data_IF_958149932666
#
_entry.id   IF_958149932666
#
_cell.length_a   1.000
_cell.length_b   1.000
_cell.length_c   1.000
_cell.angle_alpha   90.00
_cell.angle_beta   90.00
_cell.angle_gamma   90.00
#
_symmetry.space_group_name_H-M   'P 1'
#
loop_
_entity.id
_entity.type
_entity.pdbx_description
1 polymer ?
#
# COMPACT_ATOMS: atom_id res chain seq x y z
N UNK A 1 -12.77 -18.38 55.29
CA UNK A 1 -11.12 -17.57 54.82
C UNK A 1 -12.04 -17.45 53.55
N UNK A 2 -12.61 -16.23 53.19
CA UNK A 2 -12.89 -16.29 51.37
C UNK A 2 -12.01 -14.76 51.25
N UNK A 3 -10.48 -14.90 50.93
CA UNK A 3 -10.13 -14.07 50.06
C UNK A 3 -10.60 -14.07 48.81
N UNK A 4 -10.99 -12.75 48.72
CA UNK A 4 -11.91 -11.62 47.76
C UNK A 4 -10.68 -11.01 47.14
N UNK A 5 -9.47 -11.53 46.03
CA UNK A 5 -8.97 -11.03 45.46
C UNK A 5 -9.39 -9.85 44.84
N UNK A 6 -9.53 -8.65 44.67
CA UNK A 6 -9.67 -7.28 44.48
C UNK A 6 -8.34 -7.33 42.67
N UNK A 7 -9.32 -7.60 42.13
CA UNK A 7 -7.97 -7.39 40.45
C UNK A 7 -7.66 -6.07 40.39
N UNK A 8 -6.71 -5.26 41.12
CA UNK A 8 -6.87 -3.63 40.83
C UNK A 8 -6.42 -3.64 39.43
N UNK A 9 -7.43 -2.42 38.95
CA UNK A 9 -7.10 -1.74 37.42
C UNK A 9 -5.76 -1.33 37.26
N UNK A 10 -5.06 -1.36 36.59
CA UNK A 10 -3.71 -0.87 36.33
C UNK A 10 -4.41 0.62 35.99
N UNK A 11 -2.92 1.53 37.20
CA UNK A 11 -3.19 2.98 36.79
C UNK A 11 -2.69 3.18 35.45
N UNK A 12 -3.38 4.32 35.23
CA UNK A 12 -3.14 4.83 33.91
C UNK A 12 -1.53 5.39 33.52
N UNK A 13 -0.35 5.30 34.47
CA UNK A 13 0.46 5.33 34.53
C UNK A 13 1.08 4.20 34.55
N UNK A 14 0.95 2.75 35.36
CA UNK A 14 1.25 1.43 35.09
C UNK A 14 1.20 0.61 33.56
N UNK A 15 0.02 1.79 32.90
CA UNK A 15 -0.78 1.11 31.47
C UNK A 15 0.56 2.27 30.44
N UNK A 16 0.72 3.25 30.76
CA UNK A 16 1.93 4.55 30.12
C UNK A 16 2.95 3.88 30.18
N UNK A 17 3.87 3.29 31.57
CA UNK A 17 5.06 3.24 31.35
C UNK A 17 5.18 1.72 30.47
N UNK A 18 4.41 0.55 30.63
CA UNK A 18 4.09 -0.73 29.55
C UNK A 18 4.43 -0.21 28.45
N UNK A 19 3.74 0.39 27.65
CA UNK A 19 3.53 0.81 26.44
C UNK A 19 5.25 1.70 26.17
N UNK A 20 5.80 2.72 26.59
CA UNK A 20 6.88 2.99 26.87
C UNK A 20 7.80 2.17 27.30
N UNK A 21 8.28 1.17 28.15
CA UNK A 21 9.09 0.34 28.01
C UNK A 21 9.72 -0.73 26.68
N UNK A 22 8.13 -0.55 26.34
CA UNK A 22 7.87 -1.71 24.85
C UNK A 22 8.21 -0.93 23.84
N UNK A 23 8.05 0.47 23.55
CA UNK A 23 8.66 0.86 22.39
C UNK A 23 10.38 1.80 22.36
N UNK A 24 10.99 1.46 23.91
CA UNK A 24 11.85 2.82 24.07
C UNK A 24 13.16 2.43 23.55
N UNK A 25 12.93 0.67 22.52
CA UNK A 25 14.24 0.50 22.00
C UNK A 25 13.88 0.43 20.38
N UNK A 26 12.63 0.81 19.75
CA UNK A 26 12.60 1.55 18.41
C UNK A 26 13.22 2.32 17.86
N UNK A 27 13.29 2.52 16.31
CA UNK A 27 13.51 3.95 16.02
C UNK A 27 12.28 5.12 16.34
N UNK A 28 12.31 6.27 16.64
CA UNK A 28 11.42 7.50 16.56
C UNK A 28 10.41 7.13 15.76
N UNK A 29 10.64 6.99 14.33
CA UNK A 29 9.88 6.62 13.15
C UNK A 29 8.40 5.52 13.41
N UNK A 30 9.00 4.37 13.74
CA UNK A 30 8.48 3.27 14.55
C UNK A 30 7.69 3.46 15.85
N UNK A 31 8.63 4.37 16.62
CA UNK A 31 7.68 4.74 18.05
C UNK A 31 6.56 5.71 17.80
N UNK A 32 6.38 6.18 16.59
CA UNK A 32 5.30 7.32 16.27
C UNK A 32 4.59 6.28 15.50
N UNK A 33 4.54 5.31 15.11
CA UNK A 33 3.54 4.30 14.06
C UNK A 33 3.14 3.26 15.13
N UNK A 34 3.40 3.17 15.87
CA UNK A 34 3.61 1.74 17.16
C UNK A 34 2.14 2.81 18.23
N UNK A 35 2.14 3.94 18.39
CA UNK A 35 1.24 5.20 19.69
C UNK A 35 0.41 5.52 18.43
N UNK A 36 0.63 5.85 17.04
CA UNK A 36 -0.78 5.72 16.11
C UNK A 36 -1.65 5.02 16.35
N UNK A 37 -0.84 3.71 16.18
CA UNK A 37 -1.83 2.63 16.06
C UNK A 37 -2.25 2.06 17.11
N UNK A 38 -2.02 1.87 18.18
CA UNK A 38 -2.56 2.18 19.24
C UNK A 38 -3.73 2.98 19.62
N UNK A 39 -3.38 4.22 19.28
CA UNK A 39 -4.58 5.34 20.04
C UNK A 39 -5.77 4.64 19.09
N UNK A 40 -5.29 4.32 17.52
CA UNK A 40 -6.40 3.69 16.20
C UNK A 40 -6.79 2.72 16.90
N UNK A 41 -6.37 1.82 17.76
CA UNK A 41 -7.21 0.53 17.90
C UNK A 41 -7.73 0.75 18.92
N UNK A 42 -8.11 1.93 19.72
CA UNK A 42 -8.52 2.18 20.91
C UNK A 42 -9.50 3.09 20.41
N UNK A 43 -10.03 3.35 19.15
CA UNK A 43 -10.61 4.34 18.67
C UNK A 43 -10.39 6.32 19.41
N UNK A 44 -9.20 6.45 20.17
CA UNK A 44 -9.16 7.46 20.08
C UNK A 44 -8.12 8.24 19.43
N UNK A 45 -9.25 9.54 18.85
CA UNK A 45 -9.16 10.49 18.01
C UNK A 45 -7.75 11.21 18.45
N UNK A 46 -6.31 10.63 17.68
CA UNK A 46 -5.25 11.60 18.36
C UNK A 46 -5.70 13.06 17.48
N UNK A 47 -6.07 14.24 17.67
CA UNK A 47 -6.38 15.33 17.12
C UNK A 47 -4.91 16.05 17.72
N UNK A 48 -3.70 15.93 17.07
CA UNK A 48 -2.71 17.04 16.39
C UNK A 48 -2.92 18.24 16.96
N UNK A 49 -2.61 18.71 17.78
CA UNK A 49 -2.69 20.32 18.14
C UNK A 49 -1.17 21.09 17.69
N UNK A 50 -2.28 21.57 16.45
CA UNK A 50 -1.28 22.45 16.09
C UNK A 50 -1.65 23.78 16.84
N UNK A 51 -0.82 24.63 17.49
CA UNK A 51 -0.77 25.42 18.18
C UNK A 51 -1.57 26.79 17.54
N UNK A 52 -2.67 27.16 17.78
CA UNK A 52 -3.34 28.71 17.75
C UNK A 52 -2.57 29.80 18.16
N UNK A 53 -2.14 30.15 17.67
CA UNK A 53 -1.72 32.11 17.74
C UNK A 53 -2.50 32.66 16.81
N UNK A 54 -3.79 33.18 17.38
CA UNK A 54 -4.69 34.48 16.74
C UNK A 54 -4.07 35.63 16.98
N UNK A 55 -4.25 36.31 15.74
CA UNK A 55 -5.19 37.27 15.72
C UNK A 55 -6.47 38.06 15.23
N UNK A 56 -7.59 38.36 15.63
CA UNK A 56 -8.93 38.67 15.24
C UNK A 56 -8.73 40.15 15.06
N UNK A 57 -9.06 41.06 14.18
CA UNK A 57 -10.24 40.31 13.11
C UNK A 57 -10.51 41.84 12.28
N UNK A 58 -11.00 41.47 11.50
CA UNK A 58 -11.48 42.87 10.19
C UNK A 58 -11.13 43.56 9.31
N UNK A 59 -11.56 43.00 8.42
CA UNK A 59 -12.31 44.15 7.50
C UNK A 59 -12.52 43.60 6.04
N UNK A 60 -14.27 43.70 6.04
CA UNK A 60 -14.64 43.15 5.01
C UNK A 60 -14.11 43.57 3.63
N UNK A 61 -13.94 42.98 2.48
CA UNK A 61 -14.36 43.23 0.97
C UNK A 61 -14.06 42.88 0.04
N UNK A 62 -14.94 42.10 -0.99
CA UNK A 62 -14.92 42.04 -1.98
C UNK A 62 -14.14 41.24 -2.92
N UNK A 63 -14.33 40.39 -3.80
CA UNK A 63 -13.66 39.87 -4.76
C UNK A 63 -12.90 38.68 -5.00
N UNK A 64 -13.92 37.36 -4.97
CA UNK A 64 -13.59 35.97 -5.27
C UNK A 64 -13.58 34.86 -4.82
N UNK A 65 -14.46 34.17 -4.99
CA UNK A 65 -15.61 32.74 -4.77
C UNK A 65 -13.98 32.13 -5.48
N UNK A 66 -13.14 31.54 -4.33
CA UNK A 66 -12.45 30.22 -4.07
C UNK A 66 -12.80 29.66 -2.81
N UNK A 67 -13.62 28.51 -2.93
CA UNK A 67 -14.15 27.66 -1.97
C UNK A 67 -12.89 27.11 -1.36
N UNK A 68 -12.16 27.05 -0.33
CA UNK A 68 -11.25 26.48 0.16
C UNK A 68 -12.04 24.81 0.50
N UNK A 69 -11.79 24.15 -0.29
CA UNK A 69 -12.44 22.62 -0.49
C UNK A 69 -11.82 22.30 1.39
N UNK A 70 -12.93 21.62 1.54
CA UNK A 70 -12.91 21.12 3.18
C UNK A 70 -12.10 20.01 3.19
N UNK A 71 -10.76 19.82 3.49
CA UNK A 71 -10.05 18.68 3.73
C UNK A 71 -10.30 18.68 5.34
N UNK A 72 -11.64 18.18 5.21
CA UNK A 72 -12.02 16.64 6.08
C UNK A 72 -11.59 15.49 5.29
N UNK A 73 -10.42 14.94 5.42
CA UNK A 73 -10.43 13.87 4.41
C UNK A 73 -10.73 12.66 5.38
N UNK A 74 -12.06 12.76 5.07
CA UNK A 74 -13.06 11.05 5.28
C UNK A 74 -11.98 10.51 4.61
N UNK A 75 -11.33 9.25 5.82
CA UNK A 75 -10.48 8.12 5.06
C UNK A 75 -11.64 7.37 3.96
N UNK A 76 -11.65 8.03 2.75
CA UNK A 76 -12.56 7.53 1.61
C UNK A 76 -12.00 6.10 1.34
N UNK A 77 -12.53 4.98 1.95
CA UNK A 77 -11.62 3.65 1.37
C UNK A 77 -11.82 4.05 -0.07
N UNK A 78 -10.27 3.63 -0.45
CA UNK A 78 -9.84 3.84 -1.49
C UNK A 78 -11.19 3.11 -2.60
N UNK A 79 -11.18 3.34 -3.75
CA UNK A 79 -11.76 2.25 -4.44
C UNK A 79 -11.05 1.90 -5.35
N UNK A 80 -10.45 0.38 -5.80
CA UNK A 80 -9.43 -0.46 -6.12
C UNK A 80 -8.91 0.35 -7.43
N UNK A 81 -10.06 0.77 -8.01
CA UNK A 81 -9.14 1.67 -9.71
C UNK A 81 -8.59 2.93 -8.96
N UNK A 82 -8.92 3.43 -8.18
CA UNK A 82 -8.28 4.58 -8.27
C UNK A 82 -6.85 4.62 -7.33
N UNK A 83 -6.99 3.31 -6.05
CA UNK A 83 -5.79 2.77 -5.56
C UNK A 83 -4.65 2.31 -6.74
N UNK A 84 -5.10 1.46 -7.59
CA UNK A 84 -4.38 0.66 -8.78
C UNK A 84 -3.48 2.12 -9.81
N UNK A 85 -4.67 3.11 -10.10
CA UNK A 85 -4.17 4.16 -10.55
C UNK A 85 -3.06 4.90 -10.33
N UNK A 86 -3.13 5.54 -8.89
CA UNK A 86 -2.32 5.96 -7.87
C UNK A 86 -1.17 4.87 -7.80
N UNK A 87 -1.00 3.77 -7.38
CA UNK A 87 0.37 2.25 -7.89
C UNK A 87 1.14 2.53 -9.27
N UNK A 88 -0.22 2.47 -10.06
CA UNK A 88 0.67 2.57 -11.40
C UNK A 88 1.89 1.03 -11.94
N UNK A 89 1.18 -0.13 -11.35
CA UNK A 89 2.10 -1.15 -11.68
C UNK A 89 2.04 -0.82 -13.24
N UNK A 90 3.56 -1.34 -13.13
CA UNK A 90 3.79 -1.58 -14.77
C UNK A 90 4.45 -2.94 -15.13
N UNK A 91 3.89 -3.69 -14.31
CA UNK A 91 4.06 -5.58 -15.17
C UNK A 91 2.73 -6.23 -14.08
N UNK A 92 1.93 -7.62 -14.42
CA UNK A 92 0.94 -7.87 -13.88
C UNK A 92 1.62 -8.38 -12.54
N UNK A 93 2.35 -9.33 -12.01
CA UNK A 93 3.21 -9.14 -11.03
C UNK A 93 3.04 -8.24 -10.11
N UNK A 94 3.30 -7.09 -10.50
CA UNK A 94 3.24 -5.90 -9.40
C UNK A 94 1.73 -5.84 -9.81
N UNK A 95 0.87 -5.89 -10.48
CA UNK A 95 -0.24 -5.53 -10.00
C UNK A 95 -1.35 -7.01 -9.05
N UNK A 96 -0.60 -7.84 -9.56
CA UNK A 96 -1.03 -8.85 -8.74
C UNK A 96 -0.57 -8.62 -6.29
N UNK A 97 0.35 -8.09 -6.84
CA UNK A 97 0.90 -7.63 -5.16
C UNK A 97 0.25 -6.11 -5.11
N UNK A 98 -0.40 -5.48 -5.79
CA UNK A 98 -0.65 -4.10 -5.30
C UNK A 98 -2.66 -4.54 -5.05
N UNK A 99 -2.70 -5.62 -5.73
CA UNK A 99 -4.15 -6.17 -5.64
C UNK A 99 -4.09 -6.93 -3.91
N UNK A 100 -3.32 -7.64 -3.53
CA UNK A 100 -3.40 -8.11 -2.52
C UNK A 100 -2.82 -7.19 -1.29
N UNK A 101 -2.13 -5.86 -1.24
CA UNK A 101 -2.34 -4.90 -0.47
C UNK A 101 -3.51 -4.20 -0.43
N UNK A 102 -4.11 -4.12 -1.16
CA UNK A 102 -5.06 -3.15 -1.25
C UNK A 102 -6.08 -3.97 -0.58
N UNK A 103 -6.74 -5.08 -1.08
CA UNK A 103 -7.55 -6.03 0.25
C UNK A 103 -7.37 -6.20 1.28
N UNK A 104 -5.75 -6.45 1.79
CA UNK A 104 -4.90 -6.33 2.87
C UNK A 104 -5.56 -5.56 4.00
N UNK A 105 -5.24 -3.88 3.14
CA UNK A 105 -5.03 -3.21 3.86
C UNK A 105 -5.72 -1.90 3.91
N UNK A 106 -6.39 -1.64 2.28
CA UNK A 106 -6.77 -0.61 2.20
C UNK A 106 -8.22 -0.64 2.13
N UNK A 107 -8.59 -1.84 1.31
CA UNK A 107 -10.54 -1.72 1.33
C UNK A 107 -11.29 -1.13 2.56
N UNK A 108 -12.57 -1.79 2.24
CA UNK A 108 -13.66 -1.43 3.24
C UNK A 108 -13.80 -2.41 3.89
N UNK A 109 -13.22 -2.91 5.58
CA UNK A 109 -13.37 -4.11 6.41
C UNK A 109 -14.16 -5.20 5.87
N UNK A 110 -15.40 -4.80 5.60
CA UNK A 110 -16.47 -5.85 5.03
C UNK A 110 -15.80 -6.84 3.69
N UNK A 111 -14.74 -5.85 3.04
CA UNK A 111 -14.06 -6.32 1.50
C UNK A 111 -13.05 -7.18 2.06
N UNK A 112 -12.25 -6.71 3.30
CA UNK A 112 -10.76 -7.00 3.72
C UNK A 112 -10.53 -8.53 3.52
N UNK A 113 -9.59 -8.96 3.01
CA UNK A 113 -9.16 -10.15 2.62
C UNK A 113 -7.61 -10.60 3.00
N UNK A 114 -7.00 -11.65 3.22
CA UNK A 114 -5.55 -11.79 3.66
C UNK A 114 -4.85 -12.37 2.49
N UNK A 115 -5.59 -13.55 1.63
CA UNK A 115 -5.37 -14.32 0.49
C UNK A 115 -6.24 -13.46 -0.46
N UNK A 116 -5.46 -13.55 -1.91
CA UNK A 116 -5.95 -13.62 -3.05
C UNK A 116 -6.01 -14.99 -4.06
N UNK A 117 -6.74 -15.42 -4.42
CA UNK A 117 -7.30 -16.41 -5.32
C UNK A 117 -6.58 -15.94 -6.88
N UNK A 118 -6.64 -16.88 -8.01
CA UNK A 118 -6.80 -16.13 -9.35
C UNK A 118 -7.73 -15.74 -9.81
N UNK A 119 -9.03 -16.37 -9.57
CA UNK A 119 -10.42 -16.03 -9.79
C UNK A 119 -10.26 -14.67 -9.50
N UNK A 120 -9.67 -14.30 -8.29
CA UNK A 120 -10.18 -13.09 -7.33
C UNK A 120 -9.17 -12.08 -8.27
N UNK A 121 -8.06 -12.21 -8.59
CA UNK A 121 -7.16 -11.40 -9.24
C UNK A 121 -7.80 -11.06 -10.48
N UNK A 122 -8.17 -12.12 -11.17
CA UNK A 122 -9.01 -11.86 -12.47
C UNK A 122 -10.10 -11.14 -12.32
N UNK A 123 -10.86 -11.23 -10.88
CA UNK A 123 -12.09 -10.15 -10.42
C UNK A 123 -11.64 -8.50 -10.43
N UNK A 124 -10.72 -8.47 -10.13
CA UNK A 124 -9.77 -7.31 -9.90
C UNK A 124 -9.30 -6.34 -10.97
N UNK A 125 -9.14 -7.30 -11.96
CA UNK A 125 -8.59 -6.53 -13.62
C UNK A 125 -10.04 -6.03 -13.95
N UNK A 126 -10.57 -6.51 -13.87
CA UNK A 126 -12.23 -6.02 -14.05
C UNK A 126 -12.75 -4.62 -13.69
N UNK A 127 -12.30 -4.72 -11.77
CA UNK A 127 -13.07 -3.38 -10.74
C UNK A 127 -11.68 -2.42 -11.38
N UNK A 128 -10.59 -2.88 -11.48
CA UNK A 128 -9.19 -1.80 -11.89
C UNK A 128 -9.35 -1.19 -13.41
N UNK A 129 -10.42 -1.54 -14.33
CA UNK A 129 -10.78 -1.12 -15.41
C UNK A 129 -9.24 -1.21 -16.44
N UNK A 130 -8.28 -2.74 -15.87
CA UNK A 130 -7.32 -3.11 -16.80
C UNK A 130 -7.95 -4.24 -17.56
N UNK A 131 -7.04 -4.63 -18.45
CA UNK A 131 -6.99 -5.85 -19.35
C UNK A 131 -6.93 -7.04 -18.60
N UNK A 132 -7.75 -8.22 -19.10
CA UNK A 132 -7.93 -9.07 -18.16
C UNK A 132 -6.56 -9.71 -18.51
N UNK A 133 -6.17 -10.54 -17.17
CA UNK A 133 -4.83 -11.36 -17.43
C UNK A 133 -5.08 -12.89 -18.51
N UNK A 134 -4.05 -13.03 -19.29
CA UNK A 134 -4.06 -14.36 -20.31
C UNK A 134 -4.04 -15.38 -19.11
N UNK A 135 -3.51 -15.44 -18.34
CA UNK A 135 -3.30 -16.85 -16.93
C UNK A 135 -3.17 -15.86 -15.62
N UNK A 136 -4.30 -15.69 -14.95
CA UNK A 136 -4.03 -15.35 -13.50
C UNK A 136 -2.96 -15.99 -12.95
N UNK A 137 -3.48 -17.58 -12.50
CA UNK A 137 -2.57 -18.66 -11.71
C UNK A 137 -1.01 -18.49 -12.48
N UNK A 138 -0.59 -17.84 -13.34
CA UNK A 138 0.80 -17.86 -13.91
C UNK A 138 1.79 -16.42 -13.40
N UNK A 139 0.48 -15.52 -13.54
CA UNK A 139 0.99 -14.57 -12.74
C UNK A 139 1.10 -14.55 -11.25
N UNK A 140 0.22 -15.09 -10.46
CA UNK A 140 0.49 -14.95 -9.08
C UNK A 140 1.59 -16.02 -8.99
N UNK A 141 1.99 -17.41 -9.35
CA UNK A 141 3.12 -17.82 -9.38
C UNK A 141 4.61 -17.37 -9.26
N UNK A 142 4.31 -16.33 -10.52
CA UNK A 142 5.58 -15.51 -11.10
C UNK A 142 5.84 -14.65 -9.94
N UNK A 143 4.24 -13.69 -9.13
CA UNK A 143 4.61 -13.05 -8.35
C UNK A 143 5.58 -13.81 -7.00
N UNK A 144 4.85 -14.94 -6.73
CA UNK A 144 6.06 -15.79 -5.61
C UNK A 144 6.95 -15.89 -6.07
N UNK A 145 7.43 -16.47 -7.14
CA UNK A 145 8.89 -16.33 -7.87
C UNK A 145 9.86 -15.04 -7.50
N UNK A 146 8.97 -14.20 -7.86
CA UNK A 146 10.04 -12.88 -7.75
C UNK A 146 9.70 -12.39 -6.14
N UNK A 147 9.20 -12.95 -5.25
CA UNK A 147 9.24 -12.68 -4.03
C UNK A 147 8.38 -11.58 -3.49
N UNK A 148 7.33 -11.11 -3.77
CA UNK A 148 6.18 -10.05 -3.51
C UNK A 148 5.31 -10.93 -3.10
N UNK A 149 4.69 -11.89 -3.04
CA UNK A 149 3.54 -13.21 -2.97
C UNK A 149 4.33 -14.05 -2.09
N UNK A 150 3.60 -14.85 -0.97
CA UNK A 150 3.55 -16.41 -0.43
C UNK A 150 2.74 -17.00 -0.97
N UNK A 151 3.07 -17.92 -1.00
CA UNK A 151 1.52 -19.33 -1.40
C UNK A 151 0.88 -19.80 0.03
N UNK A 152 -0.31 -19.12 -0.04
CA UNK A 152 -1.34 -19.70 1.35
C UNK A 152 -1.79 -20.88 0.69
N UNK A 153 -2.83 -21.72 1.70
CA UNK A 153 -4.00 -22.79 1.49
C UNK A 153 -3.75 -22.85 -0.15
N UNK A 154 -4.70 -24.07 -0.76
CA UNK A 154 -5.42 -24.25 -1.42
C UNK A 154 -5.55 -23.47 -3.14
N UNK A 155 -4.01 -22.92 -3.28
CA UNK A 155 -3.74 -21.82 -4.09
C UNK A 155 -4.46 -20.24 -4.43
N UNK A 156 -4.44 -20.49 -2.45
CA UNK A 156 -4.43 -19.07 -2.12
C UNK A 156 -2.74 -18.21 -2.04
N UNK A 157 -2.94 -16.91 -2.32
CA UNK A 157 -1.70 -16.43 -2.29
C UNK A 157 -1.75 -14.80 -1.48
N UNK A 158 -0.40 -14.50 -0.41
CA UNK A 158 -0.49 -13.63 0.45
C UNK A 158 0.23 -12.98 -0.21
N UNK A 159 -0.02 -11.54 0.43
CA UNK A 159 1.59 -10.33 -0.23
C UNK A 159 2.24 -10.93 1.40
N UNK A 160 3.74 -10.80 1.29
CA UNK A 160 4.59 -10.79 2.28
C UNK A 160 5.33 -9.41 2.46
N UNK A 161 6.45 -9.01 3.32
CA UNK A 161 6.84 -7.93 3.63
C UNK A 161 7.60 -7.00 2.07
N UNK A 162 8.24 -8.12 1.40
CA UNK A 162 8.70 -7.53 0.13
C UNK A 162 7.81 -6.94 -0.87
N UNK A 163 6.55 -7.25 -1.12
CA UNK A 163 5.76 -7.21 -1.56
C UNK A 163 5.14 -5.61 -0.74
N UNK A 164 4.94 -5.66 -0.24
CA UNK A 164 3.87 -4.80 1.24
C UNK A 164 5.15 -3.70 0.80
N UNK A 165 6.41 -3.48 0.75
CA UNK A 165 7.36 -2.58 0.75
C UNK A 165 7.29 -1.98 -0.85
N UNK A 166 7.50 -2.58 -1.55
CA UNK A 166 7.56 -2.56 -2.99
C UNK A 166 5.91 -1.45 -3.18
N UNK A 167 4.90 -2.34 -3.03
CA UNK A 167 3.42 -1.40 -3.11
C UNK A 167 3.73 0.25 -2.42
N UNK A 168 3.65 0.07 -1.06
CA UNK A 168 3.62 0.97 -0.02
C UNK A 168 5.33 2.46 -0.48
N UNK A 169 6.58 1.59 -0.62
CA UNK A 169 7.15 2.81 -1.27
C UNK A 169 7.75 3.37 -2.45
N UNK A 170 7.57 1.65 -3.38
CA UNK A 170 8.33 1.84 -4.41
C UNK A 170 7.18 2.24 -5.42
N UNK A 171 6.26 1.69 -5.64
CA UNK A 171 4.57 2.14 -6.42
C UNK A 171 4.34 3.22 -6.03
N UNK A 172 4.78 4.56 -5.75
CA UNK A 172 3.64 5.98 -5.68
C UNK A 172 3.89 6.06 -7.02
N UNK A 173 3.18 6.28 -7.90
CA UNK A 173 2.61 6.72 -8.76
C UNK A 173 2.22 7.98 -8.46
N UNK A 174 3.08 8.79 -8.33
CA UNK A 174 2.94 10.74 -8.32
C UNK A 174 1.89 10.88 -7.67
N UNK A 175 1.92 11.70 -6.01
CA UNK A 175 1.32 12.33 -5.76
C UNK A 175 2.74 13.08 -5.06
N UNK A 176 2.64 14.26 -5.26
CA UNK A 176 3.26 15.44 -4.45
C UNK A 176 4.59 15.26 -3.64
N UNK A 177 5.46 14.70 -4.14
CA UNK A 177 6.68 15.12 -3.23
C UNK A 177 7.93 14.98 -4.11
N UNK A 178 8.78 15.54 -4.06
CA UNK A 178 10.80 15.23 -4.03
C UNK A 178 11.12 13.81 -4.98
N UNK A 179 11.61 14.32 -6.21
CA UNK A 179 12.08 13.35 -7.01
C UNK A 179 13.33 12.61 -6.44
N UNK A 180 13.98 11.48 -7.10
CA UNK A 180 15.15 11.21 -7.67
C UNK A 180 14.93 10.08 -8.72
N UNK A 181 15.63 11.01 -9.67
CA UNK A 181 16.20 10.22 -11.13
C UNK A 181 16.39 8.48 -10.88
N UNK A 182 15.11 7.98 -12.52
CA UNK A 182 15.94 8.39 -13.52
C UNK A 182 17.18 7.30 -14.55
N UNK A 183 16.81 6.23 -14.26
CA UNK A 183 17.49 5.41 -15.69
C UNK A 183 16.87 4.80 -16.45
N UNK A 184 17.15 5.45 -17.52
CA UNK A 184 16.29 5.13 -18.42
C UNK A 184 16.41 3.76 -19.40
N UNK A 185 15.83 3.16 -20.48
CA UNK A 185 15.77 2.31 -21.09
C UNK A 185 17.06 2.20 -22.58
N UNK A 186 17.17 0.71 -21.91
CA UNK A 186 17.92 0.06 -22.84
C UNK A 186 17.58 -0.70 -23.59
N UNK A 187 17.25 0.05 -24.54
CA UNK A 187 16.86 -1.57 -26.23
C UNK A 187 18.01 -1.98 -26.79
N UNK A 188 17.96 -2.79 -26.14
CA UNK A 188 19.17 -3.96 -27.07
C UNK A 188 18.44 -4.24 -28.60
N UNK A 189 18.72 -3.53 -29.83
CA UNK A 189 18.36 -3.74 -31.04
C UNK A 189 19.32 -3.94 -31.90
N UNK A 190 19.49 -4.77 -32.70
CA UNK A 190 20.71 -4.77 -33.58
C UNK A 190 22.20 -5.45 -33.17
N UNK A 191 23.01 -6.43 -33.82
CA UNK A 191 22.78 -6.61 -35.55
C UNK A 191 24.55 -7.74 -35.27
N UNK A 192 24.20 -8.77 -35.87
CA UNK A 192 25.22 -9.16 -36.97
C UNK A 192 24.85 -10.63 -37.53
N UNK A 193 24.13 -10.92 -39.07
CA UNK A 193 24.76 -10.40 -40.29
C UNK A 193 25.21 -11.49 -40.50
N UNK A 194 24.67 -12.18 -41.64
CA UNK A 194 25.32 -13.02 -42.91
C UNK A 194 26.55 -13.81 -43.04
N UNK A 195 26.33 -15.23 -43.34
CA UNK A 195 27.09 -16.03 -43.91
C UNK A 195 26.65 -16.58 -44.88
N UNK A 196 26.44 -15.70 -46.06
CA UNK A 196 26.39 -15.77 -47.81
C UNK A 196 26.54 -17.73 -48.19
N UNK A 197 25.60 -17.88 -48.68
CA UNK A 197 25.08 -18.11 -50.23
C UNK A 197 26.17 -19.34 -51.19
N UNK A 198 26.02 -20.06 -51.34
CA UNK A 198 25.98 -21.09 -52.55
C UNK A 198 27.01 -22.17 -52.71
N UNK A 199 26.49 -23.53 -52.83
CA UNK A 199 26.55 -24.39 -53.82
C UNK A 199 25.57 -25.08 -53.93
N UNK A 200 24.64 -25.62 -55.29
CA UNK A 200 24.92 -26.22 -56.21
C UNK A 200 24.61 -27.42 -55.78
N UNK A 201 22.74 -28.38 -56.09
CA UNK A 201 22.44 -28.33 -57.30
C UNK A 201 23.33 -30.23 -57.60
N UNK A 202 22.38 -31.06 -57.81
CA UNK A 202 22.37 -32.32 -58.49
C UNK A 202 21.43 -33.31 -57.99
N UNK A 203 20.22 -33.84 -58.63
CA UNK A 203 20.91 -34.47 -59.89
C UNK A 203 20.55 -35.85 -59.54
#
# INVERSE_FOLDING_TARGET
>A
MSGSHQESKPTVFDAAKTVSDTIKGMEKPDQERVLRWVAESLGIPLSAKTSDAQPALHHSSEAGVRTPESYGATVRAQDIRSFVQAKQPKSDMQFAATVAYYYRFEAPTEQRCNSITPEFLQEATRRAGRDRLTNPRATLNNAVAQGYLDRADRGAFTINTVGENLVAMTLPGTGENGGVSGRGSRKKLGKKAAKKARRSGRG
#
